data_IF_122388767571
#
_entry.id   IF_122388767571
#
_cell.length_a   1.000
_cell.length_b   1.000
_cell.length_c   1.000
_cell.angle_alpha   90.00
_cell.angle_beta   90.00
_cell.angle_gamma   90.00
#
_symmetry.space_group_name_H-M   'P 1'
#
loop_
_entity.id
_entity.type
_entity.pdbx_description
1 polymer ?
#
# COMPACT_ATOMS: atom_id res chain seq x y z
N UNK A 1 -4.05 1.15 2.61
CA UNK A 1 -5.22 -0.16 3.38
C UNK A 1 -5.46 0.48 4.74
N UNK A 2 -7.11 0.07 4.64
CA UNK A 2 -7.87 0.78 5.73
C UNK A 2 -7.88 -0.48 6.92
N UNK A 3 -7.91 -0.19 8.06
CA UNK A 3 -7.54 -1.17 9.39
C UNK A 3 -9.46 -2.05 9.23
N UNK A 4 -10.25 -1.09 8.65
CA UNK A 4 -11.52 -1.57 8.86
C UNK A 4 -11.34 -3.00 8.26
N UNK A 5 -10.70 -3.38 7.27
CA UNK A 5 -10.94 -4.62 6.62
C UNK A 5 -10.46 -5.99 7.16
N UNK A 6 -9.95 -5.79 8.44
CA UNK A 6 -8.86 -6.95 9.00
C UNK A 6 -10.50 -7.74 9.82
N UNK A 7 -11.43 -7.24 10.27
CA UNK A 7 -12.66 -7.84 10.51
C UNK A 7 -13.53 -8.57 9.79
N UNK A 8 -13.39 -8.40 8.58
CA UNK A 8 -13.91 -9.41 7.56
C UNK A 8 -13.44 -10.47 7.04
N UNK A 9 -11.80 -10.59 7.21
CA UNK A 9 -10.96 -11.66 6.91
C UNK A 9 -10.34 -12.69 7.96
N UNK A 10 -10.09 -13.71 7.97
CA UNK A 10 -9.22 -14.57 9.05
C UNK A 10 -7.61 -14.18 8.47
N UNK A 11 -7.27 -14.08 7.00
CA UNK A 11 -6.08 -13.79 6.68
C UNK A 11 -5.79 -12.75 6.29
N UNK A 12 -5.26 -12.10 6.22
CA UNK A 12 -5.11 -10.55 5.64
C UNK A 12 -3.73 -10.61 4.52
N UNK A 13 -4.03 -10.68 2.67
CA UNK A 13 -2.79 -10.32 2.20
C UNK A 13 -2.65 -8.83 1.67
N UNK A 14 -1.09 -8.33 1.74
CA UNK A 14 -1.14 -6.75 1.62
C UNK A 14 -0.18 -7.13 0.87
N UNK A 15 -0.68 -6.78 -0.90
CA UNK A 15 0.61 -6.60 -1.78
C UNK A 15 0.92 -5.51 -1.95
N UNK A 16 2.18 -5.28 -2.30
CA UNK A 16 2.75 -3.56 -2.20
C UNK A 16 3.56 -3.80 -3.77
N UNK A 17 2.25 -3.35 -4.64
CA UNK A 17 2.27 -3.21 -6.05
C UNK A 17 3.68 -1.93 -6.94
N UNK A 18 4.40 -2.28 -7.46
CA UNK A 18 5.76 -1.74 -8.14
C UNK A 18 6.43 -1.87 -7.57
N UNK A 19 6.81 -2.81 -6.63
CA UNK A 19 7.85 -3.58 -5.84
C UNK A 19 9.34 -3.43 -6.24
N UNK A 20 9.57 -3.56 -7.31
CA UNK A 20 10.88 -3.22 -8.49
C UNK A 20 11.08 -1.41 -8.81
N UNK A 21 10.11 -0.55 -8.36
CA UNK A 21 10.66 1.01 -8.10
C UNK A 21 10.50 1.84 -6.93
N UNK A 22 11.45 2.32 -6.83
CA UNK A 22 12.02 3.62 -5.76
C UNK A 22 12.55 4.63 -6.52
N UNK A 23 12.51 5.59 -6.05
CA UNK A 23 13.37 7.30 -5.93
C UNK A 23 12.89 7.67 -6.81
N UNK A 24 11.45 7.71 -7.43
CA UNK A 24 10.72 7.79 -8.51
C UNK A 24 9.67 9.06 -7.79
N UNK A 25 9.10 10.01 -8.72
CA UNK A 25 7.87 11.17 -8.47
C UNK A 25 6.68 10.12 -7.80
N UNK A 26 6.14 8.87 -8.55
CA UNK A 26 5.38 7.84 -8.09
C UNK A 26 5.88 6.89 -6.92
N UNK A 27 6.83 6.21 -7.25
CA UNK A 27 7.30 5.48 -6.09
C UNK A 27 8.30 5.79 -5.46
N UNK A 28 8.67 7.42 -4.01
CA UNK A 28 9.63 7.53 -4.07
C UNK A 28 10.56 7.01 -2.37
N UNK A 29 9.21 5.66 -2.09
CA UNK A 29 10.05 4.50 -1.11
C UNK A 29 9.83 3.36 -1.93
N UNK A 30 11.14 2.47 -1.52
CA UNK A 30 11.51 1.29 -2.34
C UNK A 30 10.48 0.67 -1.47
N UNK A 31 10.20 -1.22 -2.25
CA UNK A 31 8.95 -2.20 -1.07
C UNK A 31 9.76 -2.29 0.33
N UNK A 32 11.16 -2.30 0.40
CA UNK A 32 11.53 -2.55 1.93
C UNK A 32 11.10 -1.31 2.71
N UNK A 33 10.74 0.04 2.44
CA UNK A 33 10.88 0.80 2.99
C UNK A 33 9.09 1.40 3.64
N UNK A 34 8.56 0.54 2.06
CA UNK A 34 6.93 0.64 2.18
C UNK A 34 6.69 -0.64 2.95
N UNK A 35 7.18 -1.80 3.07
CA UNK A 35 7.13 -2.67 4.23
C UNK A 35 7.42 -2.54 5.09
N UNK A 36 8.23 -2.24 5.49
CA UNK A 36 8.83 -1.29 6.92
C UNK A 36 7.50 -0.49 7.50
N UNK A 37 7.39 0.25 6.98
CA UNK A 37 6.29 1.39 7.01
C UNK A 37 4.77 0.60 8.22
N UNK A 38 4.25 -0.56 6.48
CA UNK A 38 3.21 -1.40 7.36
C UNK A 38 3.17 -2.30 8.48
N UNK A 39 4.67 -3.00 8.27
CA UNK A 39 4.49 -3.90 9.47
C UNK A 39 4.88 -2.84 10.61
N UNK A 40 5.64 -2.12 10.90
CA UNK A 40 5.93 -0.76 12.22
C UNK A 40 4.23 -0.57 12.75
N UNK A 41 3.36 -0.60 11.60
CA UNK A 41 1.86 0.09 11.62
C UNK A 41 0.89 -1.25 12.50
N UNK A 42 1.54 -2.34 12.03
CA UNK A 42 0.20 -3.28 12.21
C UNK A 42 0.11 -3.47 14.31
N UNK A 43 -0.57 -3.71 14.58
CA UNK A 43 -0.88 -4.64 15.87
C UNK A 43 -0.18 -5.75 15.88
N UNK A 44 1.01 -5.90 16.86
CA UNK A 44 1.12 -7.01 17.24
C UNK A 44 0.25 -8.26 17.51
N UNK A 45 -0.78 -8.16 17.84
CA UNK A 45 -1.85 -9.09 18.19
C UNK A 45 -2.74 -9.66 16.75
N UNK A 46 -1.91 -8.75 15.62
CA UNK A 46 -2.84 -9.03 14.49
C UNK A 46 -1.55 -9.26 13.60
N UNK A 47 -0.13 -9.65 13.85
CA UNK A 47 0.73 -9.90 12.80
C UNK A 47 1.08 -10.94 12.13
N UNK A 48 0.60 -12.25 12.85
CA UNK A 48 0.08 -13.27 12.63
C UNK A 48 -0.96 -13.99 11.62
N UNK A 49 -2.21 -12.48 11.17
CA UNK A 49 -3.14 -12.70 10.15
C UNK A 49 -2.99 -11.99 9.17
N UNK A 50 -1.65 -11.36 9.08
CA UNK A 50 -1.08 -10.30 7.86
C UNK A 50 -0.03 -10.72 7.62
N UNK A 51 -0.10 -11.02 5.67
CA UNK A 51 1.32 -11.15 5.10
C UNK A 51 1.54 -9.87 4.48
N UNK A 52 2.81 -9.94 3.97
CA UNK A 52 2.94 -8.94 2.89
C UNK A 52 3.80 -9.19 1.77
N UNK A 53 3.45 -9.01 0.63
CA UNK A 53 4.05 -9.67 -0.60
C UNK A 53 4.39 -8.39 -1.48
N UNK A 54 5.63 -8.12 -2.25
CA UNK A 54 6.32 -7.66 -3.14
C UNK A 54 5.75 -7.95 -4.68
N UNK A 55 4.82 -7.41 -4.93
CA UNK A 55 4.21 -7.25 -6.37
C UNK A 55 5.00 -6.21 -7.44
N UNK A 56 5.99 -6.97 -8.50
CA UNK A 56 6.49 -6.01 -9.30
C UNK A 56 6.03 -5.52 -10.51
N UNK A 57 6.01 -4.56 -11.27
CA UNK A 57 5.38 -3.98 -12.49
C UNK A 57 5.95 -4.92 -12.99
N UNK A 58 5.39 -5.27 -14.34
CA UNK A 58 5.91 -6.01 -15.02
C UNK A 58 5.02 -5.84 -16.88
N UNK A 59 4.86 -4.57 -17.00
CA UNK A 59 5.06 -4.10 -18.37
C UNK A 59 3.35 -4.12 -18.96
N UNK A 60 2.70 -5.38 -18.52
CA UNK A 60 1.49 -5.81 -19.43
C UNK A 60 0.58 -5.69 -18.01
N UNK A 61 -0.64 -5.41 -17.76
CA UNK A 61 -1.25 -5.67 -16.82
C UNK A 61 -2.27 -6.59 -16.71
N UNK A 62 -2.62 -6.86 -17.90
CA UNK A 62 -3.34 -8.50 -17.27
C UNK A 62 -2.12 -9.54 -16.79
N UNK A 63 -1.23 -10.05 -17.29
CA UNK A 63 0.15 -10.50 -16.72
C UNK A 63 0.53 -10.17 -15.54
N UNK A 64 0.27 -8.97 -14.84
CA UNK A 64 0.26 -8.54 -13.83
C UNK A 64 -0.64 -9.33 -12.89
N UNK A 65 -1.80 -9.34 -12.83
CA UNK A 65 -2.84 -10.25 -12.23
C UNK A 65 -2.18 -11.72 -11.86
N UNK A 66 -1.93 -12.33 -12.63
CA UNK A 66 -1.68 -13.77 -12.74
C UNK A 66 0.02 -13.37 -11.72
N UNK A 67 1.30 -12.82 -11.89
CA UNK A 67 1.94 -12.44 -11.13
C UNK A 67 1.74 -12.35 -9.80
N UNK A 68 0.40 -11.60 -9.35
CA UNK A 68 -0.25 -11.84 -8.29
C UNK A 68 -0.44 -13.53 -6.98
N UNK A 69 -1.05 -14.18 -8.49
CA UNK A 69 -1.64 -15.61 -8.15
C UNK A 69 -0.44 -16.47 -8.25
N UNK A 70 0.65 -16.16 -8.71
CA UNK A 70 2.27 -16.67 -8.51
C UNK A 70 3.18 -16.34 -7.32
N UNK A 71 2.88 -15.43 -6.60
CA UNK A 71 2.97 -14.91 -5.54
C UNK A 71 2.53 -14.90 -3.92
N UNK A 72 1.29 -14.68 -4.01
CA UNK A 72 0.61 -14.75 -3.23
C UNK A 72 -0.38 -16.31 -2.97
N UNK A 73 -0.25 -16.32 -2.05
CA UNK A 73 -1.26 -18.00 -1.67
C UNK A 73 -2.85 -17.79 -2.15
N UNK A 74 -3.84 -18.60 -2.30
CA UNK A 74 -4.76 -18.59 -2.65
C UNK A 74 -6.11 -17.89 -1.53
N UNK A 75 -6.34 -16.98 -2.00
CA UNK A 75 -7.52 -15.94 -2.08
C UNK A 75 -8.62 -15.37 -2.73
N UNK A 76 -10.00 -15.23 -1.61
CA UNK A 76 -11.25 -15.32 -1.97
C UNK A 76 -11.57 -13.57 -2.57
N UNK A 77 -11.20 -13.33 -2.04
CA UNK A 77 -11.62 -11.80 -2.18
C UNK A 77 -10.49 -10.48 -2.14
N UNK A 78 -10.63 -10.08 -3.34
CA UNK A 78 -9.99 -8.56 -3.41
C UNK A 78 -10.20 -7.37 -3.22
N UNK A 79 -9.55 -6.41 -2.33
CA UNK A 79 -9.73 -5.42 -2.07
C UNK A 79 -8.94 -3.90 -2.32
N UNK A 80 -9.89 -3.54 -3.15
CA UNK A 80 -9.49 -2.16 -4.10
C UNK A 80 -10.08 -1.12 -4.15
N UNK A 81 -9.63 -0.10 -4.71
CA UNK A 81 -10.09 1.47 -4.73
C UNK A 81 -10.11 1.72 -6.17
N UNK A 82 -9.09 0.87 -6.87
CA UNK A 82 -8.68 1.25 -8.32
C UNK A 82 -9.30 0.72 -9.06
N UNK A 83 -10.39 1.08 -10.14
CA UNK A 83 -11.08 1.13 -10.93
C UNK A 83 -10.60 -0.21 -12.33
N UNK A 84 -9.31 0.70 -12.55
CA UNK A 84 -8.83 -0.31 -13.50
C UNK A 84 -8.40 -1.75 -12.70
N UNK A 85 -7.56 -1.87 -11.51
CA UNK A 85 -6.98 -3.14 -10.69
C UNK A 85 -8.45 -3.87 -10.73
N UNK A 86 -9.61 -3.30 -10.11
CA UNK A 86 -11.05 -4.05 -10.22
C UNK A 86 -11.67 -4.75 -11.39
N UNK A 87 -11.39 -3.75 -12.40
CA UNK A 87 -11.87 -4.21 -13.87
C UNK A 87 -11.12 -5.58 -14.24
N UNK A 88 -9.93 -5.38 -13.97
CA UNK A 88 -8.76 -6.81 -14.48
C UNK A 88 -9.49 -7.89 -13.15
N UNK A 89 -9.23 -7.72 -12.18
CA UNK A 89 -10.36 -9.01 -11.36
C UNK A 89 -11.36 -9.43 -11.41
N UNK A 90 -12.28 -8.61 -11.59
CA UNK A 90 -14.07 -8.83 -12.55
C UNK A 90 -13.31 -10.29 -13.82
N UNK A 91 -13.09 -8.97 -14.70
CA UNK A 91 -12.91 -10.32 -15.85
C UNK A 91 -12.07 -11.51 -15.43
N UNK A 92 -11.53 -11.78 -14.55
CA UNK A 92 -11.16 -12.81 -13.98
C UNK A 92 -12.24 -13.65 -13.31
N UNK A 93 -13.45 -13.21 -13.21
CA UNK A 93 -14.51 -13.80 -12.00
C UNK A 93 -14.18 -14.00 -10.59
N UNK A 94 -12.70 -12.70 -10.14
CA UNK A 94 -12.78 -12.40 -8.81
C UNK A 94 -13.71 -11.53 -7.93
N UNK A 95 -13.92 -11.74 -6.85
CA UNK A 95 -14.64 -11.32 -5.82
C UNK A 95 -14.41 -10.45 -5.52
N UNK A 96 -14.47 -8.91 -5.56
CA UNK A 96 -13.59 -7.54 -5.43
C UNK A 96 -14.69 -6.41 -4.94
N UNK A 97 -14.43 -6.37 -3.50
CA UNK A 97 -14.94 -5.86 -2.68
C UNK A 97 -14.03 -4.19 -2.62
N UNK A 98 -14.65 -2.92 -3.02
CA UNK A 98 -14.57 -1.48 -2.86
C UNK A 98 -14.32 -1.00 -0.94
N UNK A 99 -13.11 -0.39 -0.89
CA UNK A 99 -13.12 -0.05 0.50
C UNK A 99 -13.28 1.04 0.96
N UNK A 100 -14.13 1.69 2.10
CA UNK A 100 -14.87 2.90 2.30
C UNK A 100 -13.45 3.49 2.73
N UNK A 101 -13.36 4.50 2.28
CA UNK A 101 -11.89 5.35 2.31
C UNK A 101 -12.70 6.51 3.25
N UNK A 102 -11.72 7.18 4.80
CA UNK A 102 -12.23 7.72 5.41
C UNK A 102 -11.44 9.50 5.02
N UNK A 103 -12.28 10.31 4.27
CA UNK A 103 -11.34 11.87 4.40
C UNK A 103 -10.50 11.70 3.60
N UNK A 104 -10.44 10.88 1.94
CA UNK A 104 -9.58 10.96 1.10
C UNK A 104 -8.48 11.73 0.57
N UNK A 105 -9.19 12.99 0.81
CA UNK A 105 -8.28 14.17 0.67
C UNK A 105 -7.31 14.74 1.72
N UNK A 106 -7.96 14.48 2.76
CA UNK A 106 -7.09 14.32 4.05
C UNK A 106 -5.63 13.45 4.10
N UNK A 107 -5.87 11.81 3.95
CA UNK A 107 -5.12 10.95 4.37
C UNK A 107 -4.43 10.59 2.80
N UNK A 108 -5.11 10.80 1.92
CA UNK A 108 -4.13 10.23 0.46
C UNK A 108 -2.49 10.24 0.52
N UNK A 109 -1.95 8.99 -0.09
CA UNK A 109 -0.88 9.35 0.28
C UNK A 109 0.05 10.64 -0.64
N UNK A 110 -1.07 11.12 -1.59
CA UNK A 110 -0.29 12.14 -2.41
C UNK A 110 -0.58 13.82 -1.71
N UNK A 111 -1.40 13.35 -1.02
CA UNK A 111 -1.61 14.96 0.18
C UNK A 111 -0.66 15.12 1.40
N UNK A 112 -0.27 13.58 1.65
CA UNK A 112 0.78 13.51 3.01
C UNK A 112 1.73 13.46 2.68
N UNK A 113 2.28 13.05 0.87
CA UNK A 113 3.68 13.32 0.96
C UNK A 113 4.06 14.97 0.01
N UNK A 114 3.31 15.65 -0.59
CA UNK A 114 2.80 16.80 -0.69
C UNK A 114 3.35 17.74 0.80
N UNK A 115 2.85 17.53 1.54
CA UNK A 115 2.96 18.12 3.40
C UNK A 115 4.33 18.27 3.53
N UNK A 116 4.82 16.50 3.32
CA UNK A 116 6.32 16.18 3.99
C UNK A 116 7.13 17.09 3.39
N UNK A 117 7.11 17.03 2.23
CA UNK A 117 7.84 17.87 0.85
C UNK A 117 7.97 19.42 1.76
N UNK A 118 6.65 19.70 1.30
CA UNK A 118 6.37 21.15 1.83
C UNK A 118 6.96 21.78 3.65
N UNK A 119 7.37 20.78 4.33
CA UNK A 119 8.03 20.74 5.87
C UNK A 119 5.89 21.28 6.40
N UNK A 120 5.00 21.19 6.07
CA UNK A 120 3.62 21.24 7.17
C UNK A 120 3.76 19.99 7.58
N UNK A 121 3.01 20.39 9.29
CA UNK A 121 2.19 19.21 9.74
C UNK A 121 1.47 17.69 8.79
N UNK A 122 2.65 16.61 8.88
CA UNK A 122 1.41 15.34 8.51
C UNK A 122 1.82 14.50 9.18
N UNK A 123 2.22 14.62 10.46
CA UNK A 123 2.76 13.59 11.47
C UNK A 123 1.29 12.70 12.38
N UNK A 124 0.63 13.57 12.04
CA UNK A 124 -0.86 12.79 12.75
C UNK A 124 -1.95 12.06 12.06
N UNK A 125 -1.34 12.02 9.67
CA UNK A 125 -1.96 11.52 9.04
C UNK A 125 -1.32 9.89 8.49
N UNK A 126 -0.63 9.62 9.45
CA UNK A 126 -0.05 8.46 9.01
C UNK A 126 0.40 7.89 10.39
N UNK A 127 0.42 6.33 10.73
CA UNK A 127 0.60 5.63 11.36
C UNK A 127 2.05 5.52 12.17
N UNK A 128 2.09 5.32 13.70
CA UNK A 128 3.31 5.79 14.39
C UNK A 128 4.74 4.95 13.73
N UNK A 129 4.47 3.94 12.98
CA UNK A 129 5.10 3.14 12.60
C UNK A 129 5.35 3.64 11.33
N UNK A 130 5.04 3.68 10.67
CA UNK A 130 5.29 4.81 9.27
C UNK A 130 6.30 6.02 9.38
N UNK A 131 5.52 6.90 10.46
CA UNK A 131 6.18 7.95 10.77
C UNK A 131 7.52 7.87 11.56
N UNK A 132 7.74 6.72 12.03
CA UNK A 132 9.37 6.58 12.35
C UNK A 132 10.25 6.23 10.90
N UNK A 133 9.74 5.36 10.13
CA UNK A 133 10.40 5.06 9.25
C UNK A 133 10.69 6.25 8.54
N UNK A 134 9.85 7.26 7.85
CA UNK A 134 9.26 8.40 7.29
C UNK A 134 10.75 9.68 7.86
N UNK A 135 10.80 9.56 9.13
CA UNK A 135 11.65 10.60 9.60
C UNK A 135 13.18 9.45 9.66
N UNK A 136 13.87 8.55 9.86
CA UNK A 136 14.30 7.35 9.44
C UNK A 136 15.33 7.72 8.31
N UNK A 137 14.50 7.84 6.78
CA UNK A 137 14.95 8.08 5.49
C UNK A 137 14.89 9.23 5.19
N UNK A 138 14.88 10.21 5.90
CA UNK A 138 14.21 11.93 5.88
C UNK A 138 13.84 11.85 4.48
N UNK A 139 12.22 11.55 4.49
CA UNK A 139 11.42 11.64 3.80
C UNK A 139 11.48 12.84 2.66
N UNK A 140 11.52 14.00 3.98
CA UNK A 140 11.26 15.60 3.32
C UNK A 140 12.48 15.88 2.46
N UNK A 141 13.41 15.35 2.16
CA UNK A 141 15.16 15.68 1.73
C UNK A 141 14.64 14.77 0.26
N UNK A 142 14.18 13.39 0.68
CA UNK A 142 14.22 12.85 -0.26
C UNK A 142 12.91 13.13 -1.51
N UNK A 143 11.62 13.83 -1.15
CA UNK A 143 10.91 14.28 -1.83
C UNK A 143 10.92 15.33 -2.30
N UNK A 144 11.95 16.41 -1.77
CA UNK A 144 11.94 17.60 -2.57
C UNK A 144 12.85 17.16 -3.89
N UNK A 145 13.93 16.32 -3.79
CA UNK A 145 14.65 15.90 -4.82
C UNK A 145 14.56 14.86 -5.94
N UNK A 146 12.73 14.41 -5.72
CA UNK A 146 12.44 13.71 -6.73
C UNK A 146 11.33 15.13 -7.60
#
# INVERSE_FOLDING_TARGET
MCIRDRSRTENLFIGIGSSNKSNESRNPFSAKERREMITSSIDPAMSDRIKIFDIPDVGDHEKWTFEIDKTVPKYDVVFTNDEFTKTLFEKRGMNVIPVVLKDREKFSGTNVRQLIADGKNWQDLVPRGAKKVLDMIDAKNRLKNL
#
